data_IF_448553177595
#
_entry.id   IF_448553177595
#
_cell.length_a   1.000
_cell.length_b   1.000
_cell.length_c   1.000
_cell.angle_alpha   90.00
_cell.angle_beta   90.00
_cell.angle_gamma   90.00
#
_symmetry.space_group_name_H-M   'P 1'
#
loop_
_entity.id
_entity.type
_entity.pdbx_description
1 polymer ?
#
# COMPACT_ATOMS: atom_id res chain seq x y z
N UNK A 1 13.34 1.76 -12.04
CA UNK A 1 11.58 2.32 -11.00
C UNK A 1 10.60 1.39 -11.28
N UNK A 2 10.45 0.19 -11.88
CA UNK A 2 9.99 -0.57 -12.28
C UNK A 2 9.46 -1.62 -10.51
N UNK A 3 10.19 -1.44 -9.19
CA UNK A 3 9.94 -1.92 -8.00
C UNK A 3 8.78 -1.02 -7.36
N UNK A 4 8.99 0.18 -7.62
CA UNK A 4 7.98 1.67 -7.03
C UNK A 4 6.53 1.14 -7.59
N UNK A 5 6.65 0.64 -8.90
CA UNK A 5 5.27 0.76 -9.64
C UNK A 5 4.35 -0.91 -9.38
N UNK A 6 5.95 -1.73 -9.15
CA UNK A 6 5.10 -3.06 -8.40
C UNK A 6 4.27 -2.82 -7.32
N UNK A 7 5.12 -1.99 -6.15
CA UNK A 7 4.75 -1.73 -4.80
C UNK A 7 3.20 -0.55 -4.84
N UNK A 8 3.64 0.10 -5.67
CA UNK A 8 2.57 1.00 -5.64
C UNK A 8 0.91 0.53 -6.46
N UNK A 9 0.78 -1.03 -6.96
CA UNK A 9 0.04 -1.58 -7.66
C UNK A 9 -0.34 -2.54 -6.88
N UNK A 10 0.19 -3.35 -6.16
CA UNK A 10 -0.04 -3.73 -4.89
C UNK A 10 -0.60 -3.25 -3.72
N UNK A 11 -0.45 -1.50 -3.36
CA UNK A 11 -0.66 -0.92 -2.65
C UNK A 11 -1.99 -0.77 -3.01
N UNK A 12 -2.22 -0.38 -4.20
CA UNK A 12 -3.68 0.75 -4.79
C UNK A 12 -4.85 -0.82 -4.93
N UNK A 13 -4.19 -2.28 -5.51
CA UNK A 13 -5.15 -3.51 -4.73
C UNK A 13 -5.65 -3.39 -3.52
N UNK A 14 -4.77 -3.20 -2.26
CA UNK A 14 -4.79 -3.57 -1.09
C UNK A 14 -5.93 -2.51 -0.79
N UNK A 15 -5.87 -0.87 -0.85
CA UNK A 15 -6.48 -0.10 -0.45
C UNK A 15 -7.69 -0.17 -1.45
N UNK A 16 -8.49 -1.02 -2.42
CA UNK A 16 -9.02 -0.75 -3.13
C UNK A 16 -10.42 -1.77 -2.58
N UNK A 17 -9.46 -2.71 -1.85
CA UNK A 17 -10.17 -3.90 -1.35
C UNK A 17 -10.47 -3.66 -0.14
N UNK A 18 -9.76 -2.82 0.86
CA UNK A 18 -9.79 -2.18 2.00
C UNK A 18 -11.43 -1.24 1.91
N UNK A 19 -11.23 -0.48 0.55
CA UNK A 19 -12.48 0.91 0.49
C UNK A 19 -13.77 -0.28 0.16
N UNK A 20 -13.68 -1.64 -0.52
CA UNK A 20 -14.67 -2.31 -0.99
C UNK A 20 -15.77 -2.27 0.56
N UNK A 21 -16.96 -2.06 0.32
CA UNK A 21 -17.72 -2.22 1.28
C UNK A 21 -18.11 -3.69 1.49
N UNK A 22 -18.79 -4.03 0.47
CA UNK A 22 -18.93 -5.83 0.73
C UNK A 22 -17.81 -6.55 1.56
N UNK A 23 -16.38 -5.91 1.13
CA UNK A 23 -15.28 -7.02 1.97
C UNK A 23 -15.42 -6.21 3.06
N UNK A 24 -15.26 -5.06 3.54
CA UNK A 24 -15.54 -4.54 4.64
C UNK A 24 -16.75 -5.44 5.51
N UNK A 25 -17.76 -5.77 5.15
CA UNK A 25 -19.34 -5.85 5.44
C UNK A 25 -18.70 -7.39 6.01
N UNK A 26 -18.07 -8.33 5.19
CA UNK A 26 -18.60 -9.59 5.42
C UNK A 26 -16.99 -10.36 5.47
N UNK A 27 -15.92 -9.01 5.97
CA UNK A 27 -14.46 -9.52 5.74
C UNK A 27 -14.75 -9.65 7.54
N UNK A 28 -14.02 -10.92 8.57
CA UNK A 28 -13.73 -10.91 9.73
C UNK A 28 -13.20 -9.09 10.05
N UNK A 29 -12.94 -8.46 11.48
CA UNK A 29 -12.18 -7.61 11.50
C UNK A 29 -10.78 -7.78 11.57
N UNK A 30 -10.57 -8.79 12.56
CA UNK A 30 -8.72 -9.61 12.16
C UNK A 30 -8.34 -9.74 10.94
N UNK A 31 -9.45 -9.59 9.60
CA UNK A 31 -8.49 -10.17 8.68
C UNK A 31 -8.84 -8.45 7.86
N UNK A 32 -9.26 -7.17 7.96
CA UNK A 32 -9.50 -5.93 7.56
C UNK A 32 -8.33 -4.98 8.35
N UNK A 33 -7.96 -5.70 9.73
CA UNK A 33 -6.88 -5.33 10.33
C UNK A 33 -5.36 -5.72 9.58
N UNK A 34 -5.35 -6.93 9.97
CA UNK A 34 -4.42 -7.59 9.12
C UNK A 34 -3.98 -6.80 7.43
N UNK A 35 -5.03 -6.89 6.44
CA UNK A 35 -5.12 -6.15 5.43
C UNK A 35 -4.42 -4.82 5.28
N UNK A 36 -5.10 -4.01 6.24
CA UNK A 36 -4.75 -2.63 6.72
C UNK A 36 -3.47 -2.48 7.13
N UNK A 37 -3.03 -3.35 8.12
CA UNK A 37 -1.43 -3.69 8.33
C UNK A 37 -0.25 -3.65 7.38
N UNK A 38 -0.51 -4.61 6.81
CA UNK A 38 -0.30 -4.50 5.16
C UNK A 38 0.11 -3.88 4.34
N UNK A 39 -1.28 -3.19 4.35
CA UNK A 39 -1.27 -2.08 3.52
C UNK A 39 -0.32 -0.62 3.69
N UNK A 40 -0.29 -0.67 5.37
CA UNK A 40 0.36 0.67 5.57
C UNK A 40 1.89 0.00 5.86
N UNK A 41 2.46 -0.94 5.96
CA UNK A 41 3.38 -1.56 5.66
C UNK A 41 4.09 -1.25 4.13
N UNK A 42 3.52 -1.67 3.03
CA UNK A 42 4.01 -1.34 1.53
C UNK A 42 3.98 -0.25 0.95
N UNK A 43 2.92 0.68 2.19
CA UNK A 43 2.62 1.99 1.87
C UNK A 43 4.23 2.83 2.74
N UNK A 44 4.24 2.80 3.59
CA UNK A 44 5.68 2.97 3.89
C UNK A 44 6.83 2.45 3.25
N UNK A 45 6.83 1.77 2.49
CA UNK A 45 8.33 1.20 1.84
C UNK A 45 8.26 1.67 0.32
N UNK A 46 6.81 1.82 0.49
CA UNK A 46 6.83 2.91 -1.18
C UNK A 46 7.36 4.27 -0.82
N UNK A 47 6.73 4.86 0.43
CA UNK A 47 7.05 6.41 0.57
C UNK A 47 8.38 6.27 0.70
N UNK A 48 9.51 5.87 0.87
CA UNK A 48 10.59 5.70 1.53
C UNK A 48 11.07 5.60 -0.17
N UNK A 49 11.35 4.59 -1.06
CA UNK A 49 11.41 4.20 -2.49
C UNK A 49 11.40 5.49 -3.19
N UNK A 50 10.31 6.13 -2.75
CA UNK A 50 9.67 7.52 -3.59
C UNK A 50 10.72 8.38 -3.23
N UNK A 51 10.78 8.93 -1.94
CA UNK A 51 11.83 9.81 -1.09
C UNK A 51 12.91 9.79 -1.44
N UNK A 52 13.85 8.46 -1.56
CA UNK A 52 15.22 8.27 -1.82
C UNK A 52 15.41 8.60 -3.28
N UNK A 53 14.30 8.47 -4.00
CA UNK A 53 14.36 8.63 -5.75
C UNK A 53 14.07 10.32 -5.89
N UNK A 54 13.49 10.85 -5.24
CA UNK A 54 13.11 12.28 -5.05
C UNK A 54 14.52 13.03 -4.73
N UNK A 55 14.95 12.74 -3.55
CA UNK A 55 16.47 13.12 -2.79
C UNK A 55 17.62 13.07 -3.99
N UNK A 56 17.60 12.03 -4.72
CA UNK A 56 18.63 11.80 -5.59
C UNK A 56 18.37 12.55 -7.11
N UNK A 57 17.02 13.51 -7.33
CA UNK A 57 17.01 14.15 -7.98
C UNK A 57 17.17 15.51 -8.07
N UNK A 58 17.30 15.98 -6.50
CA UNK A 58 17.57 17.61 -6.28
C UNK A 58 18.91 17.62 -6.17
N UNK A 59 20.02 16.87 -6.22
CA UNK A 59 21.28 17.21 -5.81
C UNK A 59 22.09 17.21 -7.71
#
# INVERSE_FOLDING_TARGET
QREIEATQVEVARLEARLNDRAFLTKAPPAIVDKERDKLALRRDKLARLKQESLDFKEE
#
